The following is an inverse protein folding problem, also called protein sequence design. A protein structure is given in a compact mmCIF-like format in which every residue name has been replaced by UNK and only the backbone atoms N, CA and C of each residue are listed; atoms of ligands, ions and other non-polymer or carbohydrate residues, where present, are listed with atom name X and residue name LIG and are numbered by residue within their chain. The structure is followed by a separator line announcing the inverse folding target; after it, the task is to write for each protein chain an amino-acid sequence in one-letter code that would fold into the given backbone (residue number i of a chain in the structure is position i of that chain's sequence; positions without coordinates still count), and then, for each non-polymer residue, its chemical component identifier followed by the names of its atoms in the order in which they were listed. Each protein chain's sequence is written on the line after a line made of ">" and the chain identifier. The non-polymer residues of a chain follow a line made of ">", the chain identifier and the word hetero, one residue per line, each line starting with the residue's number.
data_IF_014714865307
#
_entry.id   IF_014714865307
#
_cell.length_a   1.000
_cell.length_b   1.000
_cell.length_c   1.000
_cell.angle_alpha   90.00
_cell.angle_beta   90.00
_cell.angle_gamma   90.00
#
_symmetry.space_group_name_H-M   'P 1'
#
loop_
_entity.id
_entity.type
_entity.pdbx_description
1 polymer ?
#
# COMPACT_ATOMS: atom_id res chain seq x y z
N UNK A 1 17.55 -23.94 -25.35
CA UNK A 1 16.47 -24.68 -24.98
C UNK A 1 16.16 -24.58 -23.61
N UNK A 2 17.15 -24.78 -22.93
CA UNK A 2 16.95 -24.25 -21.25
C UNK A 2 17.02 -22.73 -20.89
N UNK A 3 17.15 -21.83 -21.59
CA UNK A 3 16.75 -20.76 -21.20
C UNK A 3 15.41 -20.40 -21.53
N UNK A 4 14.80 -20.98 -22.31
CA UNK A 4 13.34 -20.97 -22.47
C UNK A 4 12.43 -21.75 -21.70
N UNK A 5 12.99 -22.93 -21.76
CA UNK A 5 12.28 -23.64 -20.57
C UNK A 5 12.26 -22.76 -19.08
N UNK A 6 13.29 -22.31 -18.38
CA UNK A 6 13.41 -21.10 -17.04
C UNK A 6 12.88 -20.03 -17.58
N UNK A 7 12.59 -19.37 -18.46
CA UNK A 7 11.77 -18.53 -18.81
C UNK A 7 10.13 -19.35 -18.02
N UNK A 8 9.61 -19.80 -18.97
CA UNK A 8 8.42 -20.27 -19.11
C UNK A 8 8.15 -20.44 -17.63
N UNK A 9 9.02 -21.19 -16.58
CA UNK A 9 8.44 -21.08 -15.20
C UNK A 9 8.62 -20.26 -14.41
N UNK A 10 9.19 -19.14 -14.91
CA UNK A 10 9.51 -17.82 -14.45
C UNK A 10 8.37 -16.99 -14.27
N UNK A 11 7.73 -17.34 -15.85
CA UNK A 11 6.11 -16.57 -15.95
C UNK A 11 4.76 -17.42 -15.16
N UNK A 12 5.20 -18.40 -14.52
CA UNK A 12 4.00 -19.48 -14.23
C UNK A 12 4.56 -18.93 -12.43
N UNK A 13 5.51 -18.31 -11.75
CA UNK A 13 5.60 -18.05 -10.45
C UNK A 13 4.70 -16.06 -10.21
N UNK A 14 4.31 -16.55 -8.87
CA UNK A 14 3.28 -14.99 -8.34
C UNK A 14 4.32 -14.47 -7.60
N UNK A 15 4.73 -13.49 -8.03
CA UNK A 15 5.86 -12.22 -8.23
C UNK A 15 5.50 -11.07 -8.49
N UNK A 16 5.99 -9.97 -8.55
CA UNK A 16 5.83 -8.22 -8.72
C UNK A 16 6.00 -8.38 -10.68
N UNK A 17 6.97 -9.53 -10.93
CA UNK A 17 7.38 -9.46 -12.44
C UNK A 17 6.42 -10.44 -13.20
N UNK A 18 5.10 -10.92 -12.77
CA UNK A 18 4.66 -11.59 -13.29
C UNK A 18 3.16 -10.75 -12.80
N UNK A 19 2.73 -9.90 -12.28
CA UNK A 19 2.02 -8.84 -11.67
C UNK A 19 1.03 -8.35 -12.37
N UNK A 20 1.76 -8.06 -13.84
CA UNK A 20 1.06 -6.93 -15.19
C UNK A 20 1.16 -5.88 -14.26
N UNK A 21 2.34 -5.45 -13.62
CA UNK A 21 2.37 -4.10 -13.52
C UNK A 21 3.69 -3.25 -14.20
N UNK A 22 3.22 -3.13 -15.97
CA UNK A 22 3.86 -2.57 -16.75
C UNK A 22 3.40 -1.37 -17.12
N UNK A 23 3.69 -0.71 -15.50
CA UNK A 23 3.51 0.83 -15.73
C UNK A 23 4.24 1.87 -16.86
N UNK A 24 3.80 3.01 -17.33
CA UNK A 24 5.08 3.90 -17.59
C UNK A 24 5.92 4.61 -16.61
N UNK A 25 7.25 4.66 -17.07
CA UNK A 25 8.37 4.70 -16.29
C UNK A 25 8.65 5.93 -15.31
N UNK A 26 7.44 7.09 -15.65
CA UNK A 26 7.16 8.55 -14.83
C UNK A 26 6.23 7.80 -13.41
N UNK A 27 5.10 6.74 -13.86
CA UNK A 27 4.12 6.37 -12.80
C UNK A 27 5.18 5.47 -11.82
N UNK A 28 6.01 4.52 -12.84
CA UNK A 28 6.97 3.69 -12.05
C UNK A 28 7.69 4.13 -10.79
N UNK A 29 8.23 5.59 -11.39
CA UNK A 29 9.16 6.49 -10.11
C UNK A 29 8.64 7.35 -9.61
N UNK A 30 7.50 7.49 -9.94
CA UNK A 30 6.40 8.07 -8.38
C UNK A 30 6.01 6.97 -7.17
N UNK A 31 6.22 6.07 -7.78
CA UNK A 31 5.96 4.67 -6.85
C UNK A 31 6.56 4.47 -6.32
N UNK A 32 7.92 4.63 -6.68
CA UNK A 32 9.03 4.37 -5.43
C UNK A 32 9.37 5.20 -5.04
N UNK A 33 9.54 6.86 -5.44
CA UNK A 33 9.00 7.74 -4.20
C UNK A 33 8.37 7.56 -3.15
N UNK A 34 7.21 7.63 -3.73
CA UNK A 34 6.08 7.44 -2.45
C UNK A 34 6.61 6.08 -1.86
N UNK A 35 6.97 5.34 -2.19
CA UNK A 35 7.12 4.02 -1.40
C UNK A 35 8.68 4.24 -0.15
N UNK A 36 9.72 4.98 -1.24
CA UNK A 36 11.04 5.63 -0.10
C UNK A 36 10.26 6.26 1.48
N UNK A 37 8.94 7.16 0.52
CA UNK A 37 9.31 7.96 1.75
C UNK A 37 8.19 7.05 3.15
N UNK A 38 7.49 6.25 2.58
CA UNK A 38 6.81 4.99 3.88
C UNK A 38 7.97 4.68 4.16
N UNK A 39 8.60 4.06 4.12
CA UNK A 39 9.85 3.12 4.39
C UNK A 39 10.45 4.03 5.32
N UNK A 40 10.71 5.64 5.07
CA UNK A 40 11.67 6.26 5.65
C UNK A 40 10.93 7.18 6.86
N UNK A 41 9.78 7.06 6.99
CA UNK A 41 9.09 7.71 7.86
C UNK A 41 9.14 7.10 9.64
N UNK A 42 10.00 7.98 10.30
CA UNK A 42 10.25 7.85 11.50
C UNK A 42 8.81 7.80 12.29
N UNK A 43 9.05 6.50 13.07
CA UNK A 43 7.86 6.46 14.46
C UNK A 43 6.62 5.97 13.54
N UNK A 44 6.65 5.33 12.12
CA UNK A 44 5.51 4.59 11.47
C UNK A 44 6.11 3.48 11.14
N UNK A 45 5.98 2.32 11.98
CA UNK A 45 5.93 0.74 11.89
C UNK A 45 5.04 0.48 10.79
N UNK A 46 5.76 0.89 9.14
CA UNK A 46 4.51 -0.05 8.02
C UNK A 46 4.75 -1.47 8.39
N UNK A 47 3.36 -1.96 9.04
CA UNK A 47 2.22 -3.08 9.15
C UNK A 47 2.70 -4.46 8.05
N UNK A 48 3.44 -4.10 6.76
CA UNK A 48 3.31 -4.80 5.60
C UNK A 48 5.33 -4.77 5.32
N UNK A 49 5.79 -3.95 5.79
CA UNK A 49 7.34 -3.86 5.41
C UNK A 49 8.20 -4.63 4.67
N UNK A 50 7.32 -5.88 4.96
CA UNK A 50 8.54 -6.89 4.26
C UNK A 50 7.94 -6.92 2.80
N UNK A 51 6.39 -7.08 2.65
CA UNK A 51 6.14 -6.21 0.91
C UNK A 51 6.36 -5.56 0.35
N UNK A 52 6.83 -4.41 0.98
CA UNK A 52 6.76 -2.99 0.92
C UNK A 52 8.41 -3.06 0.15
N UNK A 53 9.62 -3.77 0.88
CA UNK A 53 10.74 -3.29 0.57
C UNK A 53 10.99 -4.77 -1.12
N UNK A 54 9.90 -5.79 -1.36
CA UNK A 54 9.86 -6.73 -2.70
C UNK A 54 9.11 -5.94 -3.33
N UNK A 55 8.42 -4.72 -3.59
CA UNK A 55 7.79 -3.63 -3.86
C UNK A 55 8.64 -3.07 -4.71
N UNK A 56 9.60 -2.32 -3.95
CA UNK A 56 10.15 -1.09 -3.88
C UNK A 56 12.14 -1.82 -4.74
N UNK A 57 11.82 -3.44 -4.56
CA UNK A 57 13.22 -4.45 -5.60
C UNK A 57 12.63 -4.37 -6.90
N UNK A 58 11.26 -4.11 -7.23
CA UNK A 58 10.74 -4.41 -8.36
C UNK A 58 10.63 -2.69 -9.31
N UNK A 59 10.32 -2.16 -8.46
CA UNK A 59 10.61 -0.89 -8.72
C UNK A 59 11.71 -0.02 -9.06
N UNK A 60 13.08 -0.71 -7.90
CA UNK A 60 14.10 -0.43 -8.75
C UNK A 60 14.68 -1.49 -10.01
N UNK A 61 14.27 -2.32 -9.85
CA UNK A 61 14.41 -3.16 -11.10
C UNK A 61 14.07 -2.78 -12.36
N UNK A 62 13.46 -2.37 -12.33
CA UNK A 62 12.39 -1.91 -13.51
C UNK A 62 12.43 -0.52 -14.00
N UNK A 63 13.41 0.36 -13.19
CA UNK A 63 13.61 1.32 -13.27
C UNK A 63 15.24 1.28 -13.99
N UNK A 64 15.38 0.21 -14.20
CA UNK A 64 17.10 0.24 -14.43
C UNK A 64 18.42 -0.59 -13.17
N UNK A 65 17.75 0.13 -12.07
CA UNK A 65 18.72 -0.14 -10.76
C UNK A 65 18.81 -1.48 -10.28
N UNK A 66 19.67 -2.38 -10.59
CA UNK A 66 19.21 -3.67 -9.79
C UNK A 66 20.34 -3.71 -9.00
N UNK A 67 21.31 -3.20 -8.35
CA UNK A 67 22.07 -3.15 -7.08
C UNK A 67 21.15 -2.80 -6.02
N UNK A 68 20.32 -1.59 -6.51
CA UNK A 68 19.31 -1.16 -5.19
C UNK A 68 18.68 -2.28 -4.73
N UNK A 69 17.68 -2.55 -5.84
CA UNK A 69 16.77 -3.69 -6.06
C UNK A 69 17.47 -5.10 -5.25
N UNK A 70 18.45 -5.28 -5.44
CA UNK A 70 19.12 -6.30 -4.70
C UNK A 70 18.98 -5.84 -2.95
N UNK A 71 19.51 -4.76 -2.76
CA UNK A 71 19.71 -4.31 -1.58
C UNK A 71 18.30 -4.12 -0.88
N UNK A 72 17.24 -4.43 -1.63
CA UNK A 72 15.88 -3.99 -1.02
C UNK A 72 15.12 -5.19 -0.60
N UNK A 73 15.41 -6.58 -1.71
CA UNK A 73 15.52 -7.51 -1.21
C UNK A 73 16.05 -8.15 0.09
N UNK A 74 17.25 -7.92 0.17
CA UNK A 74 17.50 -8.10 1.44
C UNK A 74 16.94 -7.58 2.91
N UNK A 75 17.30 -6.46 2.81
CA UNK A 75 15.54 -5.76 3.41
C UNK A 75 14.51 -6.15 3.79
N UNK A 76 13.46 -6.64 2.24
CA UNK A 76 12.55 -7.60 2.73
C UNK A 76 12.60 -8.90 3.34
N UNK A 77 13.77 -9.39 2.84
CA UNK A 77 13.83 -11.24 3.69
C UNK A 77 13.71 -10.84 5.22
N UNK A 78 14.88 -9.78 5.58
CA UNK A 78 14.84 -9.48 7.36
C UNK A 78 13.98 -9.12 7.83
N UNK A 79 13.03 -7.88 7.05
CA UNK A 79 11.47 -8.05 7.99
C UNK A 79 10.28 -9.11 7.79
N UNK A 80 10.58 -9.84 6.62
CA UNK A 80 9.75 -10.99 6.86
C UNK A 80 10.02 -11.91 7.93
N UNK A 81 11.34 -11.86 7.73
CA UNK A 81 11.76 -13.41 9.02
C UNK A 81 11.67 -12.55 10.21
N UNK A 82 11.58 -11.53 10.63
CA UNK A 82 11.31 -10.76 12.12
C UNK A 82 10.00 -11.28 12.34
N UNK A 83 8.96 -10.35 11.25
CA UNK A 83 7.53 -10.42 11.78
C UNK A 83 6.88 -11.91 11.27
N UNK A 84 7.34 -13.33 11.28
CA UNK A 84 6.70 -14.65 10.55
C UNK A 84 7.35 -15.99 11.01
N UNK A 85 7.80 -15.46 12.62
CA UNK A 85 8.97 -16.76 13.44
C UNK A 85 8.12 -18.40 13.17
N UNK A 86 6.78 -18.39 12.82
CA UNK A 86 6.09 -20.31 13.08
C UNK A 86 6.36 -20.46 11.25
N UNK A 87 6.24 -19.78 10.06
CA UNK A 87 6.50 -20.30 8.89
C UNK A 87 6.96 -19.33 8.01
N UNK A 88 8.44 -19.00 8.34
CA UNK A 88 9.16 -18.07 7.26
C UNK A 88 9.08 -18.31 5.88
N UNK A 89 9.82 -18.97 5.76
CA UNK A 89 9.45 -19.77 4.32
C UNK A 89 8.41 -19.89 3.21
N UNK A 90 7.17 -20.20 3.85
CA UNK A 90 6.54 -20.08 2.80
C UNK A 90 5.92 -18.07 2.61
N UNK A 91 6.14 -17.49 3.43
CA UNK A 91 5.87 -16.32 3.75
C UNK A 91 7.24 -15.23 2.45
N UNK A 92 8.01 -16.11 1.94
CA UNK A 92 9.22 -15.61 1.33
C UNK A 92 8.87 -16.01 -0.04
N UNK A 93 7.79 -16.38 -0.35
CA UNK A 93 7.61 -17.28 -1.64
C UNK A 93 7.84 -15.88 -2.69
N UNK A 94 6.94 -14.88 -2.80
CA UNK A 94 7.00 -13.88 -3.22
C UNK A 94 8.72 -13.34 -3.60
N UNK A 95 8.99 -13.63 -2.59
CA UNK A 95 10.46 -13.29 -2.54
C UNK A 95 11.25 -13.16 -3.09
N UNK A 96 11.35 -14.80 -3.15
CA UNK A 96 12.25 -15.84 -3.99
C UNK A 96 12.01 -15.58 -5.58
N UNK A 97 10.63 -15.21 -5.98
CA UNK A 97 10.48 -15.24 -6.82
C UNK A 97 10.69 -13.98 -7.65
N UNK A 98 10.79 -13.41 -6.88
CA UNK A 98 11.46 -11.57 -7.19
C UNK A 98 12.91 -12.06 -7.57
N UNK A 99 13.43 -12.63 -6.77
CA UNK A 99 14.91 -12.74 -6.76
C UNK A 99 15.19 -13.67 -8.05
N UNK A 100 14.36 -14.92 -8.27
CA UNK A 100 14.74 -15.61 -9.78
C UNK A 100 14.45 -14.70 -10.98
N UNK A 101 13.85 -13.47 -11.13
CA UNK A 101 13.58 -12.70 -12.08
C UNK A 101 14.46 -11.76 -11.75
N UNK A 102 15.50 -11.77 -11.19
CA UNK A 102 16.61 -10.65 -11.04
C UNK A 102 17.57 -11.16 -11.54
N UNK A 103 17.82 -12.57 -11.08
CA UNK A 103 18.83 -13.17 -11.24
C UNK A 103 19.09 -13.43 -12.63
N UNK A 104 17.65 -14.12 -13.11
CA UNK A 104 17.28 -14.22 -14.47
C UNK A 104 17.97 -13.20 -15.57
N UNK A 105 17.40 -11.55 -15.16
CA UNK A 105 17.75 -10.49 -16.03
C UNK A 105 19.60 -10.01 -16.10
N UNK A 106 20.06 -10.84 -14.93
CA UNK A 106 21.48 -10.63 -14.92
C UNK A 106 22.49 -11.59 -15.45
N UNK A 107 21.36 -12.69 -15.97
CA UNK A 107 21.86 -13.51 -16.65
C UNK A 107 22.04 -14.94 -15.72
N UNK A 108 21.86 -14.66 -14.73
CA UNK A 108 22.83 -16.24 -13.52
C UNK A 108 21.67 -16.76 -13.26
N UNK A 109 21.70 -17.92 -14.58
CA UNK A 109 20.77 -18.73 -14.64
C UNK A 109 20.57 -19.39 -14.01
N UNK A 110 21.42 -20.02 -13.48
CA UNK A 110 21.83 -21.23 -11.89
C UNK A 110 21.07 -20.97 -11.02
N UNK A 111 21.48 -19.46 -10.18
CA UNK A 111 21.05 -19.13 -9.71
C UNK A 111 19.53 -18.22 -9.64
N UNK A 112 18.72 -18.38 -10.53
CA UNK A 112 17.49 -18.11 -10.92
C UNK A 112 16.74 -19.22 -11.08
N UNK A 113 17.08 -20.52 -11.49
CA UNK A 113 16.59 -21.70 -11.45
C UNK A 113 16.30 -22.23 -10.14
N UNK A 114 17.76 -21.84 -9.22
CA UNK A 114 17.53 -22.59 -7.92
C UNK A 114 16.43 -21.57 -7.30
N UNK A 115 16.40 -20.31 -7.20
CA UNK A 115 14.77 -20.19 -6.62
C UNK A 115 13.80 -20.37 -7.31
N UNK A 116 13.77 -20.47 -8.17
CA UNK A 116 12.44 -21.21 -8.96
C UNK A 116 12.39 -22.76 -8.67
N UNK A 117 13.04 -23.68 -8.44
CA UNK A 117 13.26 -24.71 -7.87
C UNK A 117 12.76 -24.82 -6.27
N UNK A 118 13.51 -23.65 -5.78
CA UNK A 118 12.76 -23.53 -4.37
C UNK A 118 11.16 -22.89 -3.82
N UNK A 119 11.04 -21.96 -4.34
CA UNK A 119 9.08 -21.69 -4.82
C UNK A 119 8.83 -23.13 -5.21
N UNK A 120 8.83 -23.87 -6.14
CA UNK A 120 8.37 -25.13 -6.58
C UNK A 120 8.48 -26.20 -5.38
N UNK A 121 9.33 -26.31 -4.73
CA UNK A 121 9.51 -27.50 -3.59
C UNK A 121 8.28 -26.82 -2.19
N UNK A 122 8.91 -25.54 -1.84
CA UNK A 122 7.79 -25.25 -1.17
C UNK A 122 6.09 -25.02 -0.97
N UNK A 123 5.50 -24.99 -2.77
CA UNK A 123 4.22 -24.87 -2.73
C UNK A 123 4.05 -26.22 -2.84
N UNK A 124 5.07 -27.50 -3.29
CA UNK A 124 4.45 -29.16 -2.84
C UNK A 124 4.25 -29.30 -2.03
N UNK A 125 5.57 -28.99 -1.04
CA UNK A 125 5.30 -29.88 0.62
C UNK A 125 4.30 -28.93 0.56
N UNK A 126 3.92 -27.72 1.01
CA UNK A 126 2.67 -27.39 1.47
C UNK A 126 1.24 -27.85 0.44
N UNK A 127 1.30 -28.54 -0.42
CA UNK A 127 0.48 -29.08 -0.95
C UNK A 127 -0.35 -27.62 -1.55
N UNK A 128 -0.01 -26.66 -1.55
CA UNK A 128 -0.56 -24.81 -2.31
C UNK A 128 -0.21 -24.74 -3.45
N UNK A 129 -1.36 -24.17 -4.13
CA UNK A 129 -1.12 -23.45 -5.69
C UNK A 129 -0.82 -21.92 -5.34
N UNK A 130 -1.37 -21.25 -4.12
CA UNK A 130 -0.98 -19.83 -4.19
C UNK A 130 -1.54 -19.87 -2.52
N UNK A 131 -0.75 -19.24 -2.03
CA UNK A 131 -0.33 -19.30 -0.31
C UNK A 131 -1.27 -17.58 -0.23
N UNK A 132 -1.75 -17.87 1.33
CA UNK A 132 -2.79 -16.73 1.00
C UNK A 132 -1.39 -15.44 1.52
N UNK A 133 -0.16 -15.53 2.04
CA UNK A 133 0.59 -14.89 2.09
C UNK A 133 0.91 -13.71 0.46
N UNK A 134 0.72 -14.88 -0.24
CA UNK A 134 1.26 -14.35 -1.85
C UNK A 134 -0.12 -13.21 -2.29
N UNK A 135 -1.16 -13.46 -1.68
CA UNK A 135 -2.96 -12.77 -1.86
C UNK A 135 -2.52 -11.64 -1.61
N UNK A 136 -2.17 -11.76 -0.04
CA UNK A 136 -1.68 -10.61 1.11
C UNK A 136 -1.17 -9.57 0.06
N UNK A 137 0.13 -9.89 -0.25
CA UNK A 137 1.24 -9.13 -0.61
C UNK A 137 1.12 -8.27 -2.07
N UNK A 138 0.28 -9.05 -3.09
CA UNK A 138 -0.52 -9.09 -4.14
C UNK A 138 -1.27 -7.91 -3.87
N UNK A 139 -2.03 -7.94 -2.70
CA UNK A 139 -3.28 -6.69 -2.77
C UNK A 139 -2.40 -5.61 -2.12
N UNK A 140 -1.14 -5.94 -1.94
CA UNK A 140 -0.74 -4.55 -1.17
C UNK A 140 -0.28 -3.41 -2.14
N UNK A 141 0.73 -4.49 -2.92
CA UNK A 141 0.91 -4.25 -4.40
C UNK A 141 0.30 -3.36 -5.32
N UNK A 142 -1.01 -4.06 -5.74
CA UNK A 142 -1.87 -3.58 -6.47
C UNK A 142 -2.90 -2.24 -5.95
N UNK A 143 -2.86 -2.15 -4.70
CA UNK A 143 -3.86 -1.08 -3.63
C UNK A 143 -2.58 0.42 -3.90
N UNK A 144 -1.87 0.43 -4.51
CA UNK A 144 -1.08 1.47 -4.80
C UNK A 144 -1.37 2.05 -6.02
N UNK A 145 -1.97 1.36 -6.87
CA UNK A 145 -1.84 1.49 -8.77
C UNK A 145 -3.40 2.35 -8.79
N UNK A 146 -4.25 2.41 -9.87
CA UNK A 146 -5.47 3.20 -10.29
C UNK A 146 -6.26 2.54 -9.47
N UNK A 147 -7.75 2.91 -9.87
CA UNK A 147 -8.66 2.21 -9.81
C UNK A 147 -9.30 0.95 -9.84
N UNK A 148 -8.80 0.69 -11.13
CA UNK A 148 -8.92 -0.90 -12.05
C UNK A 148 -7.98 -1.44 -11.16
N UNK A 149 -6.37 -1.47 -10.86
CA UNK A 149 -5.58 -2.72 -10.26
C UNK A 149 -6.81 -2.36 -8.41
N UNK A 150 -6.76 -1.53 -7.85
CA UNK A 150 -7.36 -1.55 -6.78
C UNK A 150 -8.48 -2.41 -6.28
N UNK A 151 -9.32 -2.38 -7.93
CA UNK A 151 -10.54 -3.46 -7.62
C UNK A 151 -9.72 -5.25 -7.65
N UNK A 152 -9.04 -5.12 -8.28
CA UNK A 152 -8.18 -6.48 -8.26
C UNK A 152 -7.74 -6.47 -6.96
N UNK A 153 -7.09 -5.58 -5.97
CA UNK A 153 -6.36 -6.10 -5.22
C UNK A 153 -7.83 -6.06 -3.88
N UNK A 154 -9.09 -5.22 -3.83
CA UNK A 154 -10.11 -5.93 -2.82
C UNK A 154 -10.02 -7.44 -3.05
N UNK A 155 -10.31 -7.67 -4.58
CA UNK A 155 -10.19 -9.91 -4.88
C UNK A 155 -8.90 -10.90 -4.03
N UNK A 156 -8.01 -9.64 -4.09
CA UNK A 156 -6.76 -10.34 -3.73
C UNK A 156 -6.86 -10.19 -1.86
N UNK A 157 -7.41 -9.53 -1.42
CA UNK A 157 -7.37 -9.03 0.19
C UNK A 157 -8.74 -10.10 0.40
N UNK A 158 -9.59 -9.96 -0.28
CA UNK A 158 -10.95 -11.49 0.06
C UNK A 158 -9.68 -12.80 0.45
N UNK A 159 -9.39 -12.67 -0.46
CA UNK A 159 -8.47 -14.44 -0.34
C UNK A 159 -7.58 -14.68 0.07
N UNK A 160 -7.19 -13.80 0.84
CA UNK A 160 -6.13 -13.51 1.71
C UNK A 160 -6.95 -14.02 3.34
N UNK A 161 -8.17 -13.07 3.33
CA UNK A 161 -9.11 -13.38 4.48
C UNK A 161 -9.31 -14.65 4.76
N UNK A 162 -9.45 -15.46 3.53
CA UNK A 162 -10.00 -16.94 3.56
C UNK A 162 -8.86 -17.75 4.47
N UNK A 163 -8.05 -17.67 4.44
CA UNK A 163 -6.72 -18.17 5.16
C UNK A 163 -6.56 -17.34 6.33
N UNK A 164 -6.97 -16.41 6.90
CA UNK A 164 -6.96 -15.79 7.78
C UNK A 164 -8.04 -14.45 7.97
N UNK A 165 -9.26 -14.82 8.74
CA UNK A 165 -10.00 -14.10 8.63
C UNK A 165 -9.97 -12.78 9.63
N UNK A 166 -9.17 -12.77 10.86
CA UNK A 166 -8.94 -12.40 11.83
C UNK A 166 -7.49 -11.70 11.46
N UNK A 167 -7.16 -11.97 10.53
CA UNK A 167 -5.82 -10.54 10.31
C UNK A 167 -6.39 -9.26 10.17
N UNK A 168 -5.74 -8.58 11.57
CA UNK A 168 -6.08 -6.84 11.27
C UNK A 168 -5.36 -6.20 10.16
N UNK A 169 -4.38 -6.68 9.72
CA UNK A 169 -3.76 -6.11 8.56
C UNK A 169 -4.35 -5.95 7.24
N UNK A 170 -4.30 -7.54 6.94
CA UNK A 170 -5.44 -7.79 5.74
C UNK A 170 -6.94 -7.19 5.80
N UNK A 171 -7.89 -6.67 7.04
CA UNK A 171 -9.20 -6.38 6.96
C UNK A 171 -8.89 -4.79 6.91
N UNK A 172 -7.99 -4.33 7.61
CA UNK A 172 -7.17 -2.73 7.37
C UNK A 172 -7.18 -2.60 5.90
N UNK A 173 -6.23 -3.51 5.38
CA UNK A 173 -6.00 -2.89 3.97
C UNK A 173 -6.99 -3.26 2.56
N UNK A 174 -8.16 -4.27 3.08
CA UNK A 174 -9.52 -4.37 2.73
C UNK A 174 -10.47 -3.43 2.55
N UNK A 175 -10.56 -2.48 3.86
CA UNK A 175 -10.97 -1.26 3.49
C UNK A 175 -10.57 -0.59 3.02
N UNK A 176 -9.29 0.01 3.54
CA UNK A 176 -8.65 0.86 2.11
C UNK A 176 -8.88 0.36 0.80
N UNK A 177 -8.89 -0.58 0.30
CA UNK A 177 -8.72 -0.34 -0.96
C UNK A 177 -10.24 -0.57 -1.61
N UNK A 178 -11.37 -1.47 -0.59
CA UNK A 178 -12.48 -1.15 -1.29
C UNK A 178 -13.39 0.53 -1.58
N UNK A 179 -12.94 1.02 -0.42
CA UNK A 179 -12.73 2.86 -0.30
C UNK A 179 -12.44 3.45 -1.40
N UNK A 180 -11.42 3.14 -2.18
CA UNK A 180 -10.53 3.74 -3.01
C UNK A 180 -10.71 2.77 -4.72
N UNK A 181 -11.72 1.93 -4.65
CA UNK A 181 -11.75 1.30 -5.84
C UNK A 181 -13.16 1.23 -6.97
N UNK A 182 -13.93 2.70 -6.35
CA UNK A 182 -14.63 3.17 -6.74
C UNK A 182 -14.63 4.08 -7.14
N UNK A 183 -15.11 4.99 -7.89
CA UNK A 183 -14.99 6.59 -8.51
C UNK A 183 -16.24 6.94 -8.11
N UNK A 184 -15.70 8.15 -7.33
CA UNK A 184 -16.85 8.71 -6.74
C UNK A 184 -18.25 8.96 -7.12
N UNK A 185 -18.07 9.44 -8.58
CA UNK A 185 -19.86 9.12 -9.53
C UNK A 185 -20.68 8.04 -9.15
N UNK A 186 -20.30 6.99 -9.41
CA UNK A 186 -20.78 5.73 -9.18
C UNK A 186 -21.11 4.84 -7.68
N UNK A 187 -20.90 5.49 -6.42
CA UNK A 187 -20.70 5.27 -5.23
C UNK A 187 -21.96 5.33 -5.40
N UNK A 188 -22.99 4.25 -4.82
CA UNK A 188 -24.26 4.40 -4.94
C UNK A 188 -24.65 4.48 -3.27
N UNK A 189 -25.72 4.79 -3.12
CA UNK A 189 -26.24 4.88 -1.12
C UNK A 189 -25.78 3.30 -0.63
N UNK A 190 -26.36 1.91 -1.22
CA UNK A 190 -26.18 1.19 -0.68
C UNK A 190 -24.63 0.55 -0.61
N UNK A 191 -23.60 1.09 -1.75
CA UNK A 191 -22.59 0.76 -1.49
C UNK A 191 -21.66 1.20 -1.04
N UNK A 192 -21.50 2.32 -0.21
CA UNK A 192 -21.15 3.65 0.19
C UNK A 192 -21.60 3.12 1.78
N UNK A 193 -22.88 2.57 2.33
CA UNK A 193 -22.96 2.08 3.54
C UNK A 193 -22.16 0.48 3.95
N UNK A 194 -22.32 0.04 2.48
CA UNK A 194 -21.19 -1.52 2.50
C UNK A 194 -19.79 -0.79 2.83
N UNK A 195 -18.85 0.63 2.52
CA UNK A 195 -17.93 0.62 2.75
C UNK A 195 -17.43 1.43 3.52
N UNK A 196 -18.28 2.22 4.23
CA UNK A 196 -18.52 2.39 6.09
C UNK A 196 -18.39 1.87 6.85
N UNK A 197 -19.30 0.07 7.04
CA UNK A 197 -19.21 -0.81 7.72
C UNK A 197 -17.83 -1.31 7.53
N UNK A 198 -17.09 -1.86 6.28
CA UNK A 198 -15.60 -2.39 6.70
C UNK A 198 -14.77 -1.24 6.91
N UNK A 199 -14.89 0.03 6.71
CA UNK A 199 -14.01 0.94 7.86
C UNK A 199 -14.21 1.11 8.98
N UNK A 200 -15.88 0.77 9.77
CA UNK A 200 -16.13 0.51 11.16
C UNK A 200 -14.95 -0.87 11.66
N UNK A 201 -15.30 -1.44 10.83
CA UNK A 201 -14.76 -3.29 11.25
C UNK A 201 -13.18 -2.94 11.78
N UNK A 202 -12.77 -2.57 10.75
CA UNK A 202 -10.84 -1.93 10.66
C UNK A 202 -10.85 -1.48 11.60
N UNK A 203 -11.33 -0.28 11.89
CA UNK A 203 -10.95 0.59 12.68
C UNK A 203 -11.12 -0.02 14.04
N UNK A 204 -12.39 -0.49 14.27
CA UNK A 204 -12.27 -1.57 15.23
C UNK A 204 -11.72 -2.25 15.85
N UNK A 205 -10.52 -3.45 14.85
CA UNK A 205 -9.64 -4.19 15.05
C UNK A 205 -8.12 -3.35 15.36
N UNK A 206 -8.31 -1.81 14.68
CA UNK A 206 -6.75 -1.13 14.93
C UNK A 206 -6.99 -0.11 14.99
N UNK A 207 -7.53 0.85 16.28
CA UNK A 207 -7.69 1.65 16.75
C UNK A 207 -6.75 3.23 16.86
N UNK A 208 -5.47 2.57 16.55
CA UNK A 208 -4.98 3.54 16.34
C UNK A 208 -4.43 3.57 15.22
N UNK A 209 -4.74 2.84 14.09
CA UNK A 209 -4.43 3.41 12.37
C UNK A 209 -5.00 4.34 12.00
N UNK A 210 -4.75 5.60 12.42
CA UNK A 210 -4.95 7.23 11.89
C UNK A 210 -5.64 6.74 10.49
N UNK A 211 -4.96 6.64 9.62
CA UNK A 211 -4.87 6.72 8.00
C UNK A 211 -6.54 6.46 7.96
N UNK A 212 -6.77 5.15 9.05
CA UNK A 212 -8.62 4.21 8.69
C UNK A 212 -9.27 4.97 9.14
N UNK A 213 -8.67 5.64 10.32
CA UNK A 213 -9.92 6.46 11.23
C UNK A 213 -10.45 8.11 10.06
N UNK A 214 -9.30 8.13 9.13
CA UNK A 214 -9.66 9.49 8.49
C UNK A 214 -10.56 9.32 7.52
N UNK A 215 -9.96 8.22 6.84
CA UNK A 215 -10.89 7.37 5.90
C UNK A 215 -12.44 7.18 6.37
N UNK A 216 -12.31 6.53 7.55
CA UNK A 216 -13.94 6.38 8.42
C UNK A 216 -14.51 7.82 8.16
N UNK A 217 -14.36 8.66 9.00
CA UNK A 217 -14.67 10.12 9.34
C UNK A 217 -14.98 11.04 8.04
N UNK A 218 -14.26 10.66 6.67
CA UNK A 218 -14.58 11.05 5.42
C UNK A 218 -15.92 10.26 4.46
N UNK A 219 -16.05 8.91 5.05
CA UNK A 219 -16.72 8.03 4.85
C UNK A 219 -18.80 8.52 5.47
N UNK A 220 -18.26 8.40 6.49
CA UNK A 220 -19.75 8.87 7.60
C UNK A 220 -19.70 10.44 7.20
N UNK A 221 -19.07 11.69 7.02
CA UNK A 221 -19.76 12.54 6.48
C UNK A 221 -20.77 12.31 5.17
N UNK A 222 -19.89 11.75 4.09
CA UNK A 222 -20.75 11.53 2.74
C UNK A 222 -21.76 10.66 3.23
N UNK A 223 -21.95 9.94 4.35
CA UNK A 223 -23.53 9.42 4.52
C UNK A 223 -24.19 10.33 5.49
N UNK A 224 -23.91 11.54 5.61
CA UNK A 224 -24.72 12.57 6.08
C UNK A 224 -24.32 12.30 7.59
N UNK A 225 -23.71 11.88 8.24
CA UNK A 225 -22.91 11.63 9.51
C UNK A 225 -22.18 12.79 9.83
N UNK A 226 -22.18 13.82 9.38
CA UNK A 226 -21.27 15.21 9.69
C UNK A 226 -20.80 15.45 10.68
N UNK A 227 -21.98 15.78 11.88
CA UNK A 227 -21.89 15.92 13.21
C UNK A 227 -20.87 14.72 14.20
N UNK A 228 -20.92 13.78 13.88
CA UNK A 228 -20.10 12.61 14.29
C UNK A 228 -18.76 12.73 13.46
N UNK A 229 -18.88 12.83 12.30
CA UNK A 229 -17.31 12.89 11.50
C UNK A 229 -16.41 13.93 11.83
N UNK A 230 -17.42 15.27 12.38
CA UNK A 230 -16.53 16.47 12.99
C UNK A 230 -15.87 16.02 14.50
N UNK A 231 -16.27 15.18 15.18
CA UNK A 231 -16.37 15.11 16.58
C UNK A 231 -14.82 14.07 16.85
N UNK A 232 -14.98 13.42 15.58
CA UNK A 232 -14.04 12.27 15.23
C UNK A 232 -12.73 13.28 14.84
N UNK A 233 -13.16 14.14 13.88
CA UNK A 233 -11.99 14.79 13.22
C UNK A 233 -11.09 15.84 14.47
N UNK A 234 -11.78 16.19 15.22
CA UNK A 234 -11.03 17.08 16.40
C UNK A 234 -10.42 15.86 17.11
N UNK A 235 -10.69 14.88 17.72
CA UNK A 235 -9.68 13.77 18.49
C UNK A 235 -8.13 13.72 17.67
N UNK A 236 -8.35 13.09 15.91
CA UNK A 236 -7.21 13.22 15.32
C UNK A 236 -6.53 14.33 15.34
N UNK A 237 -7.02 15.64 15.31
CA UNK A 237 -5.90 16.95 15.11
C UNK A 237 -5.25 17.22 16.33
N UNK A 238 -5.74 16.63 17.46
CA UNK A 238 -5.15 16.35 18.87
C UNK A 238 -4.31 16.13 18.72
N UNK A 239 -3.92 14.77 18.03
CA UNK A 239 -2.76 14.14 18.01
C UNK A 239 -1.80 14.66 17.49
N UNK A 240 -0.43 13.55 18.04
CA UNK A 240 0.67 14.25 17.20
C UNK A 240 0.80 13.72 15.63
N UNK A 241 0.49 15.32 14.51
CA UNK A 241 0.14 14.75 13.29
C UNK A 241 1.58 14.81 12.48
N UNK A 242 2.29 13.90 13.11
CA UNK A 242 3.97 14.03 12.85
C UNK A 242 4.03 12.52 11.98
N UNK A 243 4.06 12.70 10.51
CA UNK A 243 4.10 11.69 9.42
C UNK A 243 2.93 10.63 10.18
N UNK A 244 1.32 11.07 9.92
CA UNK A 244 0.46 9.92 9.51
C UNK A 244 0.02 10.12 8.35
N UNK A 245 -0.20 9.07 7.40
CA UNK A 245 -1.45 8.72 6.33
C UNK A 245 -2.24 9.44 6.08
N UNK A 246 -2.27 9.98 5.71
CA UNK A 246 -4.23 10.87 5.22
C UNK A 246 -4.50 11.93 5.88
N UNK A 247 -3.48 12.69 5.92
CA UNK A 247 -3.55 14.13 5.88
C UNK A 247 -4.26 14.90 5.55
N UNK A 248 -3.73 14.64 4.45
CA UNK A 248 -4.93 15.49 2.61
C UNK A 248 -5.98 14.29 2.95
N UNK A 249 -6.53 13.16 2.62
CA UNK A 249 -7.90 13.33 3.14
C UNK A 249 -8.43 14.12 4.16
N UNK A 250 -7.87 14.20 5.46
CA UNK A 250 -8.55 15.31 6.63
C UNK A 250 -8.62 16.31 5.69
N UNK A 251 -7.40 17.17 5.31
CA UNK A 251 -7.64 18.82 4.84
C UNK A 251 -8.91 18.72 4.10
N UNK A 252 -9.09 17.52 3.07
CA UNK A 252 -10.04 17.36 2.24
C UNK A 252 -11.56 17.33 2.96
N UNK A 253 -11.78 16.66 4.14
CA UNK A 253 -12.81 16.73 5.17
C UNK A 253 -13.15 18.15 5.44
N UNK A 254 -12.14 18.48 5.92
CA UNK A 254 -11.98 20.11 6.91
C UNK A 254 -12.74 21.27 5.72
N UNK A 255 -12.20 21.15 4.89
CA UNK A 255 -12.73 21.93 3.38
C UNK A 255 -14.01 21.80 3.19
N UNK A 256 -14.53 20.77 2.78
CA UNK A 256 -15.54 20.11 1.98
C UNK A 256 -16.65 20.36 3.57
N UNK A 257 -16.69 19.84 4.75
CA UNK A 257 -17.83 19.73 5.69
C UNK A 257 -17.35 20.59 7.04
N UNK A 258 -16.61 21.62 7.15
CA UNK A 258 -15.93 22.63 8.10
C UNK A 258 -15.84 24.03 7.74
N UNK A 259 -15.08 24.09 7.11
CA UNK A 259 -14.67 25.29 6.30
C UNK A 259 -13.37 25.12 5.29
N UNK A 260 -12.86 25.98 4.32
CA UNK A 260 -11.80 26.18 3.33
C UNK A 260 -10.42 26.69 4.40
N UNK A 261 -11.31 28.06 5.06
CA UNK A 261 -10.30 27.87 6.23
C UNK A 261 -9.39 27.12 7.87
N UNK A 262 -10.56 26.43 7.70
CA UNK A 262 -9.91 25.43 8.73
C UNK A 262 -8.65 24.39 8.25
N UNK A 263 -9.12 24.11 6.82
CA UNK A 263 -8.30 23.23 6.01
C UNK A 263 -6.96 23.71 5.75
N UNK A 264 -6.61 25.46 4.97
CA UNK A 264 -5.43 26.26 5.05
C UNK A 264 -4.95 26.02 7.10
N UNK A 265 -5.82 26.58 7.94
CA UNK A 265 -5.07 26.35 9.10
C UNK A 265 -4.28 25.15 9.50
N UNK A 266 -5.03 23.88 9.25
CA UNK A 266 -4.31 22.69 9.90
C UNK A 266 -3.11 22.71 8.82
N UNK A 267 -2.89 22.70 7.68
CA UNK A 267 -2.11 22.94 7.19
C UNK A 267 -0.91 23.63 7.33
N UNK A 268 -1.15 25.28 7.03
CA UNK A 268 -0.35 25.71 7.36
C UNK A 268 0.61 25.47 8.97
N UNK A 269 -0.47 25.44 10.20
CA UNK A 269 -0.03 24.54 11.64
C UNK A 269 1.17 23.36 11.13
N UNK A 270 0.93 22.82 10.49
CA UNK A 270 1.77 21.57 10.20
C UNK A 270 3.36 21.29 9.41
N UNK A 271 2.84 22.51 8.65
CA UNK A 271 3.79 23.33 7.97
C UNK A 271 5.35 24.11 8.75
N UNK A 272 4.33 24.85 9.66
CA UNK A 272 5.47 25.44 11.13
C UNK A 272 6.25 24.59 11.47
N UNK A 273 5.76 23.11 12.06
CA UNK A 273 6.54 22.50 12.89
C UNK A 273 7.29 21.69 12.06
N UNK A 274 7.45 21.48 10.86
CA UNK A 274 7.77 20.59 9.99
C UNK A 274 8.74 21.39 8.73
N UNK A 275 9.09 22.43 9.13
CA UNK A 275 9.64 23.14 7.48
C UNK A 275 10.73 22.50 6.06
N UNK A 276 11.09 21.55 6.89
CA UNK A 276 11.98 20.56 5.42
C UNK A 276 11.23 19.03 5.25
N UNK A 277 10.47 18.70 5.65
CA UNK A 277 9.52 17.52 5.21
C UNK A 277 9.27 17.39 3.74
N UNK A 278 9.67 16.06 3.09
CA UNK A 278 9.73 16.74 1.53
C UNK A 278 8.07 15.96 0.69
N UNK A 279 7.27 15.28 1.65
CA UNK A 279 6.20 14.42 2.13
C UNK A 279 5.52 14.63 0.77
N UNK A 280 4.70 13.93 -0.72
CA UNK A 280 4.28 13.89 -1.32
C UNK A 280 2.70 14.64 -0.07
N UNK A 281 2.63 14.53 1.20
CA UNK A 281 1.66 15.17 1.34
C UNK A 281 1.77 16.80 1.41
N UNK A 282 2.81 16.87 1.65
CA UNK A 282 3.60 18.88 1.65
C UNK A 282 2.83 19.26 0.19
N UNK A 283 3.02 18.34 -0.79
CA UNK A 283 2.93 18.74 -2.28
C UNK A 283 0.97 19.16 -2.10
N UNK A 284 0.02 18.00 -1.06
CA UNK A 284 -0.78 18.35 -1.76
C UNK A 284 -0.98 19.99 -0.40
N UNK A 285 -0.80 19.99 0.49
CA UNK A 285 -0.31 21.05 1.64
C UNK A 285 -0.38 22.33 0.48
N UNK A 286 0.87 22.41 -0.18
CA UNK A 286 1.41 23.53 -0.79
C UNK A 286 0.27 23.50 -2.27
N UNK A 287 -0.58 22.85 -2.63
CA UNK A 287 -1.14 22.80 -3.70
C UNK A 287 -2.77 23.12 -3.34
N UNK A 288 -3.20 23.26 -1.96
CA UNK A 288 -3.95 24.05 -1.21
C UNK A 288 -4.31 25.22 -1.00
N UNK A 289 -2.45 25.30 -0.49
CA UNK A 289 -2.03 26.93 -0.14
C UNK A 289 -2.22 27.35 -1.67
N UNK A 290 -1.57 26.95 -2.96
CA UNK A 290 -0.99 27.31 -4.19
C UNK A 290 -2.39 27.93 -4.98
N UNK A 291 -3.39 27.28 -4.98
CA UNK A 291 -4.76 27.45 -5.52
C UNK A 291 -5.31 28.46 -4.92
N UNK A 292 -5.33 29.10 -4.22
CA UNK A 292 -5.76 30.83 -3.06
C UNK A 292 -4.84 32.11 -4.07
N UNK A 293 -3.75 31.62 -4.39
CA UNK A 293 -2.51 32.93 -5.12
C UNK A 293 -3.56 33.24 -6.65
N UNK A 294 -3.62 32.04 -7.30
CA UNK A 294 -4.93 32.52 -8.39
C UNK A 294 -6.51 33.11 -8.13
N UNK A 295 -6.87 33.15 -7.02
CA UNK A 295 -8.21 33.50 -6.30
C UNK A 295 -7.86 35.13 -5.98
N UNK A 296 -7.06 35.37 -5.74
CA UNK A 296 -6.89 36.80 -4.83
C UNK A 296 -6.45 38.32 -5.64
N UNK A 297 -6.58 38.00 -7.13
CA UNK A 297 -6.39 39.04 -8.23
C UNK A 297 -7.92 39.14 -8.86
#
# INVERSE_FOLDING_TARGET
>A
MAQNSLKIRLQGLECHFTWKLDYNRSKLHSLRETMIDISSSEGVQCSWTGYLYNFLAYLHHALGSTEDALHCLKKAEEAIRLNSPDNVELSLVVHYGNLAWVHYHQGELTESQTYVEKVGRLLQDNRLTCPGVVWGERAWTLNKFDVSKRKEAVYCFRMALKGDPENKLLRCGYAMAFNKSVEKKDITPKLRSEMLEHLQIARELDPEDVYITVMYLQRLAENGQVEEARKLAKEVIEKPLDSFGGFGILLYFLRDYISNDSSIDLARRTLERHPNSQETEYLSIKKVCTQLHDHQY
#
